data_IF_540553741250
#
_entry.id   IF_540553741250
#
_cell.length_a   1.000
_cell.length_b   1.000
_cell.length_c   1.000
_cell.angle_alpha   90.00
_cell.angle_beta   90.00
_cell.angle_gamma   90.00
#
_symmetry.space_group_name_H-M   'P 1'
#
loop_
_entity.id
_entity.type
_entity.pdbx_description
1 polymer ?
#
# COMPACT_ATOMS: atom_id res chain seq x y z
N UNK A 1 -5.87 -55.89 48.24
CA UNK A 1 -7.63 -55.26 47.85
C UNK A 1 -7.51 -53.90 48.05
N UNK A 2 -7.78 -53.64 47.11
CA UNK A 2 -8.74 -51.76 46.76
C UNK A 2 -8.05 -50.45 47.06
N UNK A 3 -7.41 -50.03 45.76
CA UNK A 3 -7.90 -49.28 44.64
C UNK A 3 -8.85 -47.52 45.51
N UNK A 4 -8.38 -46.70 45.22
CA UNK A 4 -9.35 -45.36 44.89
C UNK A 4 -8.39 -44.52 44.52
N UNK A 5 -8.55 -43.79 43.60
CA UNK A 5 -7.79 -42.99 42.61
C UNK A 5 -8.57 -41.47 42.83
N UNK A 6 -7.78 -40.21 42.73
CA UNK A 6 -8.76 -39.10 43.11
C UNK A 6 -7.99 -38.60 41.86
N UNK A 7 -8.58 -38.61 40.72
CA UNK A 7 -8.21 -37.79 39.54
C UNK A 7 -9.22 -36.38 39.92
N UNK A 8 -8.99 -35.21 39.89
CA UNK A 8 -9.95 -33.43 39.76
C UNK A 8 -9.64 -33.87 38.18
N UNK A 9 -10.83 -33.32 37.73
CA UNK A 9 -11.12 -32.66 36.73
C UNK A 9 -10.25 -31.62 36.75
N UNK A 10 -9.11 -31.52 35.66
CA UNK A 10 -8.46 -30.41 35.08
C UNK A 10 -9.68 -29.61 34.34
N UNK A 11 -10.40 -28.33 34.65
CA UNK A 11 -11.02 -27.49 33.98
C UNK A 11 -10.29 -26.82 33.37
N UNK A 12 -10.00 -27.62 31.73
CA UNK A 12 -9.95 -26.81 30.24
C UNK A 12 -10.41 -25.21 30.52
N UNK A 13 -9.75 -24.08 31.19
CA UNK A 13 -10.08 -23.22 31.37
C UNK A 13 -10.23 -22.24 29.54
N UNK A 14 -11.30 -22.95 28.44
CA UNK A 14 -11.26 -22.04 27.27
C UNK A 14 -10.63 -20.77 27.49
N UNK A 15 -9.09 -20.53 26.66
CA UNK A 15 -8.70 -19.18 26.48
C UNK A 15 -10.24 -18.23 25.76
N UNK A 16 -10.17 -17.53 25.89
CA UNK A 16 -11.44 -15.97 25.77
C UNK A 16 -11.17 -15.80 24.28
N UNK A 17 -11.84 -16.03 23.59
CA UNK A 17 -11.78 -16.39 22.12
C UNK A 17 -11.68 -14.25 21.86
N UNK A 18 -10.24 -14.17 20.80
CA UNK A 18 -10.02 -13.17 20.72
C UNK A 18 -11.76 -12.11 19.80
N UNK A 19 -11.97 -11.10 20.46
CA UNK A 19 -13.47 -10.55 19.64
C UNK A 19 -12.69 -10.16 17.88
N UNK A 20 -13.70 -11.00 17.58
CA UNK A 20 -12.98 -10.71 15.75
C UNK A 20 -12.92 -9.59 15.56
N UNK A 21 -12.19 -8.63 15.18
CA UNK A 21 -11.91 -7.54 14.49
C UNK A 21 -12.84 -7.32 13.67
N UNK A 22 -13.85 -6.80 13.75
CA UNK A 22 -14.91 -6.51 12.69
C UNK A 22 -13.69 -5.46 11.11
N UNK A 23 -13.66 -6.59 10.18
CA UNK A 23 -13.28 -6.37 9.28
C UNK A 23 -13.62 -5.45 8.24
N UNK A 24 -12.39 -4.34 7.77
CA UNK A 24 -12.87 -3.57 6.97
C UNK A 24 -13.76 -3.47 5.66
N UNK A 25 -14.74 -2.77 5.82
CA UNK A 25 -15.78 -2.60 4.57
C UNK A 25 -15.94 -1.78 3.74
N UNK A 26 -16.37 -2.02 2.51
CA UNK A 26 -16.83 -0.70 1.70
C UNK A 26 -15.29 0.06 1.51
N UNK A 27 -14.21 0.19 1.31
CA UNK A 27 -12.95 1.04 0.64
C UNK A 27 -12.06 0.06 -0.47
N UNK A 28 -12.51 -0.70 -0.89
CA UNK A 28 -12.03 -2.34 -2.09
C UNK A 28 -12.12 -0.96 -3.22
N UNK A 29 -11.13 -1.57 -4.12
CA UNK A 29 -11.09 -1.19 -5.45
C UNK A 29 -12.34 -2.02 -6.42
N UNK A 30 -12.42 -3.26 -6.20
CA UNK A 30 -13.93 -3.81 -7.15
C UNK A 30 -14.94 -4.07 -6.12
N UNK A 31 -15.75 -3.81 -6.20
CA UNK A 31 -17.58 -4.31 -5.70
C UNK A 31 -17.80 -6.30 -6.03
N UNK A 32 -16.75 -6.91 -6.27
CA UNK A 32 -16.65 -8.20 -6.62
C UNK A 32 -17.63 -9.04 -5.39
N UNK A 33 -16.90 -8.67 -4.04
CA UNK A 33 -18.04 -9.42 -3.30
C UNK A 33 -19.63 -9.26 -2.86
N UNK A 34 -19.71 -8.12 -3.22
CA UNK A 34 -21.50 -7.67 -3.21
C UNK A 34 -22.49 -8.72 -4.29
N UNK A 35 -21.25 -9.48 -5.78
CA UNK A 35 -22.26 -9.55 -6.89
C UNK A 35 -22.17 -11.65 -6.26
N UNK A 36 -21.32 -11.88 -5.31
CA UNK A 36 -21.30 -13.52 -5.38
C UNK A 36 -23.23 -13.55 -3.98
N UNK A 37 -22.88 -11.84 -3.27
CA UNK A 37 -24.31 -12.27 -2.51
C UNK A 37 -25.90 -12.13 -3.44
N UNK A 38 -25.30 -11.20 -4.54
CA UNK A 38 -27.25 -10.79 -5.16
C UNK A 38 -27.31 -12.42 -5.97
N UNK A 39 -26.41 -13.34 -6.26
CA UNK A 39 -26.53 -14.32 -6.80
C UNK A 39 -27.95 -15.45 -6.10
N UNK A 40 -28.60 -15.18 -4.74
CA UNK A 40 -29.47 -16.12 -4.71
C UNK A 40 -30.75 -16.33 -5.53
N UNK A 41 -30.34 -17.40 -6.36
CA UNK A 41 -31.51 -18.55 -7.21
C UNK A 41 -31.18 -19.57 -7.02
N UNK A 42 -31.69 -20.50 -6.50
CA UNK A 42 -32.07 -22.00 -6.74
C UNK A 42 -31.25 -22.80 -7.16
N UNK A 43 -30.42 -23.27 -6.38
CA UNK A 43 -29.96 -24.43 -6.14
C UNK A 43 -28.81 -25.27 -4.94
N UNK A 44 -29.30 -26.22 -4.52
CA UNK A 44 -28.49 -26.80 -3.22
C UNK A 44 -27.01 -27.81 -3.82
N UNK A 45 -25.70 -27.55 -2.77
CA UNK A 45 -24.38 -27.91 -3.23
C UNK A 45 -24.23 -27.55 -3.99
N UNK A 46 -23.11 -26.25 -3.61
CA UNK A 46 -22.21 -25.86 -4.30
C UNK A 46 -20.97 -25.07 -3.08
N UNK A 47 -20.26 -25.84 -2.55
CA UNK A 47 -19.06 -25.61 -1.92
C UNK A 47 -18.56 -23.53 -2.41
N UNK A 48 -18.60 -22.88 -1.24
CA UNK A 48 -18.37 -21.93 -1.49
C UNK A 48 -16.70 -21.84 -1.75
N UNK A 49 -16.35 -21.99 -3.37
CA UNK A 49 -14.67 -21.58 -3.43
C UNK A 49 -15.50 -20.15 -3.73
N UNK A 50 -14.97 -18.99 -3.37
CA UNK A 50 -15.05 -17.37 -3.28
C UNK A 50 -14.43 -17.42 -4.43
N UNK A 51 -14.33 -17.18 -5.88
CA UNK A 51 -13.84 -16.93 -6.95
C UNK A 51 -12.61 -15.54 -6.24
N UNK A 52 -11.48 -15.73 -6.65
CA UNK A 52 -10.64 -14.42 -6.22
C UNK A 52 -11.24 -13.70 -7.12
N UNK A 53 -11.65 -12.02 -6.46
CA UNK A 53 -11.65 -11.08 -6.97
C UNK A 53 -10.21 -10.77 -7.83
N UNK A 54 -10.23 -10.91 -9.53
CA UNK A 54 -8.70 -10.58 -10.57
C UNK A 54 -9.22 -9.32 -11.19
N UNK A 55 -10.26 -8.48 -10.30
CA UNK A 55 -9.96 -6.68 -10.77
C UNK A 55 -8.29 -6.35 -10.24
N UNK A 56 -8.20 -4.80 -11.46
CA UNK A 56 -7.05 -4.55 -11.29
C UNK A 56 -5.13 -5.34 -10.94
N UNK A 57 -5.66 -6.67 -11.58
CA UNK A 57 -4.63 -7.62 -12.23
C UNK A 57 -4.11 -7.48 -13.15
N UNK A 58 -4.35 -6.51 -14.26
CA UNK A 58 -4.05 -6.52 -15.55
C UNK A 58 -2.19 -6.82 -15.88
N UNK A 59 -1.70 -7.02 -15.45
CA UNK A 59 0.05 -7.14 -14.93
C UNK A 59 0.30 -8.50 -15.48
N UNK A 60 1.01 -9.14 -16.53
CA UNK A 60 1.67 -9.83 -16.69
C UNK A 60 3.19 -10.09 -16.08
N UNK A 61 4.04 -9.16 -16.10
CA UNK A 61 5.30 -8.95 -16.14
C UNK A 61 5.29 -8.76 -14.71
N UNK A 62 6.23 -8.87 -13.88
CA UNK A 62 6.77 -8.21 -12.80
C UNK A 62 8.05 -8.19 -12.07
N UNK A 63 8.45 -6.85 -12.36
CA UNK A 63 10.25 -6.39 -11.95
C UNK A 63 10.61 -7.17 -11.38
N UNK A 64 10.11 -7.74 -9.83
CA UNK A 64 9.78 -8.46 -8.63
C UNK A 64 8.91 -8.81 -8.32
N UNK A 65 9.17 -10.22 -7.36
CA UNK A 65 7.77 -10.91 -6.70
C UNK A 65 8.75 -11.16 -4.89
N UNK A 66 7.85 -11.43 -4.91
CA UNK A 66 8.43 -12.26 -3.23
C UNK A 66 9.73 -13.19 -3.52
N UNK A 67 10.68 -12.61 -2.20
CA UNK A 67 11.41 -13.27 -1.71
C UNK A 67 11.22 -14.38 -1.35
N UNK A 68 11.27 -15.58 -1.61
CA UNK A 68 11.06 -17.28 -0.58
C UNK A 68 12.23 -17.42 0.21
N UNK A 69 13.25 -16.83 0.38
CA UNK A 69 14.37 -17.18 1.31
C UNK A 69 14.41 -16.24 2.33
N UNK A 70 13.87 -14.54 2.24
CA UNK A 70 13.34 -13.87 2.84
C UNK A 70 12.49 -13.47 3.21
N UNK A 71 11.52 -13.85 4.20
CA UNK A 71 10.16 -13.90 4.50
C UNK A 71 10.56 -14.59 5.91
N UNK A 72 9.48 -14.12 6.92
CA UNK A 72 9.03 -15.05 8.10
C UNK A 72 8.88 -16.00 8.04
N UNK A 73 9.46 -17.02 9.01
CA UNK A 73 8.28 -18.68 9.33
C UNK A 73 7.32 -18.71 9.09
N UNK A 74 6.23 -18.03 9.13
CA UNK A 74 5.08 -17.80 9.59
C UNK A 74 4.16 -17.81 8.40
N UNK A 75 5.06 -17.93 7.09
CA UNK A 75 4.62 -16.78 5.82
C UNK A 75 4.48 -18.52 4.68
N UNK A 76 3.53 -18.49 3.69
CA UNK A 76 3.58 -19.16 2.13
C UNK A 76 3.26 -18.41 1.32
N UNK A 77 3.87 -18.68 0.01
CA UNK A 77 4.10 -18.12 -1.09
C UNK A 77 3.69 -18.71 -2.34
N UNK A 78 2.02 -18.46 -2.83
CA UNK A 78 1.53 -18.86 -3.51
C UNK A 78 1.45 -18.28 -4.69
N UNK A 79 1.16 -18.51 -6.16
CA UNK A 79 0.24 -17.57 -7.38
C UNK A 79 2.02 -16.85 -7.74
N UNK A 80 2.96 -18.40 -8.04
CA UNK A 80 4.69 -17.52 -8.46
C UNK A 80 4.72 -16.92 -7.98
N UNK A 81 5.03 -16.85 -6.48
CA UNK A 81 5.15 -16.28 -5.44
C UNK A 81 4.97 -14.95 -5.18
N UNK A 82 3.91 -14.30 -6.13
CA UNK A 82 3.13 -12.93 -5.91
C UNK A 82 2.12 -13.03 -4.98
N UNK A 83 1.97 -13.61 -4.26
CA UNK A 83 1.05 -13.89 -3.05
C UNK A 83 1.12 -14.46 -1.82
N UNK A 84 1.61 -13.56 -0.81
CA UNK A 84 2.13 -13.92 0.07
C UNK A 84 0.27 -14.52 1.26
N UNK A 85 0.50 -15.44 1.69
CA UNK A 85 -0.56 -15.71 3.09
C UNK A 85 0.61 -15.88 4.57
N UNK A 86 0.01 -15.22 5.56
CA UNK A 86 0.30 -15.39 6.74
C UNK A 86 -0.16 -16.00 7.38
N UNK A 87 0.36 -17.03 8.64
CA UNK A 87 0.15 -17.31 9.58
C UNK A 87 -1.62 -18.68 9.65
N UNK A 88 -1.48 -19.43 8.29
CA UNK A 88 -2.01 -20.29 8.06
C UNK A 88 -3.19 -21.33 8.78
N UNK A 89 -2.51 -21.13 9.98
CA UNK A 89 -3.46 -21.82 10.94
C UNK A 89 -3.92 -21.08 11.82
N UNK A 90 -2.76 -20.56 12.67
CA UNK A 90 -3.25 -19.20 13.45
C UNK A 90 -2.47 -17.97 14.01
N UNK A 91 -2.16 -17.10 14.33
CA UNK A 91 -1.81 -16.05 14.49
C UNK A 91 -0.66 -16.04 16.30
N UNK A 92 0.85 -16.01 15.82
CA UNK A 92 1.47 -15.99 17.30
C UNK A 92 2.38 -14.90 17.19
N UNK A 93 2.21 -13.97 16.75
CA UNK A 93 2.83 -12.55 16.45
C UNK A 93 2.84 -11.90 15.40
N UNK A 94 4.28 -11.27 15.05
CA UNK A 94 4.03 -10.33 13.08
C UNK A 94 4.66 -11.10 12.57
N UNK A 95 4.17 -11.64 11.20
CA UNK A 95 5.24 -11.88 10.22
C UNK A 95 5.38 -10.75 9.49
N UNK A 96 6.41 -11.15 8.52
CA UNK A 96 7.08 -9.80 7.41
C UNK A 96 7.89 -10.99 6.23
N UNK A 97 7.69 -10.04 5.22
CA UNK A 97 8.29 -10.41 3.70
C UNK A 97 8.80 -9.03 3.01
N UNK A 98 10.04 -9.53 2.34
CA UNK A 98 10.41 -7.98 1.28
C UNK A 98 10.19 -9.11 -0.01
N UNK A 99 10.80 -8.44 -1.02
CA UNK A 99 10.38 -8.33 -2.81
C UNK A 99 12.24 -9.57 -2.71
N UNK A 100 12.27 -9.63 -3.61
CA UNK A 100 13.38 -10.80 -4.31
C UNK A 100 14.79 -9.75 -4.81
N UNK A 101 14.36 -8.43 -4.91
CA UNK A 101 15.26 -7.79 -5.83
C UNK A 101 15.12 -6.17 -4.53
N UNK A 102 16.45 -6.13 -4.69
CA UNK A 102 16.81 -4.57 -4.15
C UNK A 102 16.19 -3.54 -5.51
N UNK A 103 15.56 -2.36 -5.35
CA UNK A 103 15.15 -1.41 -5.87
C UNK A 103 16.23 -0.30 -5.98
N UNK A 104 17.43 0.01 -6.86
CA UNK A 104 18.16 0.07 -7.61
C UNK A 104 17.77 2.10 -7.99
N UNK A 105 18.65 2.17 -8.65
CA UNK A 105 18.67 3.67 -9.21
C UNK A 105 17.57 3.92 -10.01
N UNK A 106 16.54 5.00 -9.66
CA UNK A 106 15.33 5.06 -10.89
C UNK A 106 14.20 5.24 -9.97
N UNK A 107 13.05 4.61 -11.02
CA UNK A 107 11.54 4.98 -10.40
C UNK A 107 11.24 3.49 -10.59
N UNK A 108 10.51 3.41 -8.92
CA UNK A 108 9.88 2.03 -8.84
C UNK A 108 8.61 2.32 -8.71
N UNK A 109 7.65 1.02 -9.49
CA UNK A 109 6.57 1.52 -9.14
C UNK A 109 5.72 0.28 -8.80
N UNK A 110 4.62 -0.23 -7.63
CA UNK A 110 4.02 -1.44 -7.11
C UNK A 110 2.95 -1.16 -6.62
N UNK A 111 1.91 -2.76 -6.31
CA UNK A 111 1.11 -2.48 -6.36
C UNK A 111 0.23 -3.76 -5.55
N UNK A 112 0.13 -3.50 -4.22
CA UNK A 112 -0.25 -4.63 -3.34
C UNK A 112 -1.59 -4.86 -3.25
N UNK A 113 -2.45 -5.86 -3.78
CA UNK A 113 -3.83 -5.88 -3.29
C UNK A 113 -3.82 -6.99 -2.02
N UNK A 114 -4.65 -6.12 -1.07
CA UNK A 114 -5.26 -6.72 0.40
C UNK A 114 -6.48 -7.93 -0.26
N UNK A 115 -6.08 -9.55 -0.05
CA UNK A 115 -6.74 -10.47 -0.93
C UNK A 115 -7.80 -11.35 0.10
N UNK A 116 -7.25 -10.91 1.52
CA UNK A 116 -8.37 -11.62 2.32
C UNK A 116 -9.05 -10.33 3.56
N UNK A 117 -9.40 -10.26 4.34
CA UNK A 117 -9.96 -9.46 5.09
C UNK A 117 -8.91 -9.27 6.09
N UNK A 118 -8.82 -7.93 6.45
CA UNK A 118 -8.02 -7.01 7.08
C UNK A 118 -8.66 -6.83 8.52
N UNK A 119 -7.86 -7.23 9.24
CA UNK A 119 -7.51 -6.91 10.79
C UNK A 119 -6.82 -7.44 11.61
N UNK A 120 -6.89 -7.90 12.77
CA UNK A 120 -5.86 -7.52 13.64
C UNK A 120 -5.17 -6.51 14.14
N UNK A 121 -3.88 -6.58 15.33
CA UNK A 121 -2.90 -5.48 15.18
C UNK A 121 -2.74 -4.57 14.70
N UNK A 122 -1.80 -5.17 13.44
CA UNK A 122 -1.71 -4.57 12.45
C UNK A 122 -1.35 -5.25 10.67
N UNK A 123 -1.55 -4.50 9.52
CA UNK A 123 -1.31 -5.11 8.50
C UNK A 123 -1.07 -3.86 7.91
N UNK A 124 0.42 -4.30 7.48
CA UNK A 124 1.18 -2.72 6.51
C UNK A 124 1.77 -3.46 5.35
N UNK A 125 1.71 -2.03 3.94
CA UNK A 125 2.62 -2.16 3.25
C UNK A 125 3.99 -0.88 2.81
N UNK A 126 5.13 -1.52 2.76
CA UNK A 126 5.96 -0.42 2.84
C UNK A 126 7.26 -0.71 2.23
N UNK A 127 8.56 -0.20 2.82
CA UNK A 127 9.80 -0.60 2.46
C UNK A 127 10.73 -0.75 3.17
N UNK A 128 11.79 -1.34 3.05
CA UNK A 128 12.70 -1.54 4.09
C UNK A 128 13.76 -1.59 3.68
N UNK A 129 15.41 -1.67 4.34
CA UNK A 129 16.51 -1.92 3.91
C UNK A 129 16.42 -3.40 4.33
N UNK A 130 18.25 -3.90 3.56
CA UNK A 130 18.42 -5.55 4.10
C UNK A 130 18.53 -5.52 5.51
N UNK A 131 18.66 -4.71 6.35
CA UNK A 131 18.92 -4.67 7.72
C UNK A 131 17.60 -5.32 9.25
N UNK A 132 16.21 -5.01 8.40
CA UNK A 132 15.30 -5.25 9.10
C UNK A 132 15.37 -6.62 9.24
N UNK A 133 14.96 -7.43 10.17
CA UNK A 133 14.90 -8.49 10.68
C UNK A 133 13.37 -8.72 10.80
N UNK A 134 13.03 -9.57 9.52
CA UNK A 134 11.72 -9.90 8.90
C UNK A 134 11.36 -10.40 10.66
N UNK A 135 11.48 -11.71 11.28
CA UNK A 135 11.55 -12.80 11.98
C UNK A 135 11.52 -12.53 13.49
N UNK A 136 11.80 -10.98 14.16
CA UNK A 136 12.12 -10.52 15.24
C UNK A 136 10.90 -10.86 16.20
N UNK A 137 9.84 -10.51 15.38
CA UNK A 137 8.63 -10.12 16.09
C UNK A 137 7.63 -11.68 16.12
N UNK A 138 8.01 -12.37 15.86
CA UNK A 138 7.13 -13.81 15.58
C UNK A 138 6.87 -14.47 16.90
N UNK A 139 6.50 -14.20 17.77
CA UNK A 139 5.88 -14.21 19.26
C UNK A 139 5.63 -12.57 19.56
N UNK A 140 5.49 -11.64 18.73
CA UNK A 140 4.99 -10.50 19.57
C UNK A 140 4.33 -9.59 18.43
N UNK A 141 2.83 -9.55 18.78
CA UNK A 141 1.59 -8.63 17.77
C UNK A 141 2.52 -6.68 17.67
N UNK A 142 2.59 -6.41 16.70
CA UNK A 142 3.43 -5.12 16.49
C UNK A 142 3.15 -4.40 15.17
N UNK A 143 3.37 -3.30 14.76
CA UNK A 143 3.46 -2.78 13.66
C UNK A 143 5.07 -2.58 13.52
N UNK A 144 5.19 -3.73 12.63
CA UNK A 144 6.74 -3.88 12.37
C UNK A 144 7.22 -2.93 11.51
N UNK A 145 7.06 -2.95 10.30
CA UNK A 145 7.34 -1.71 9.20
C UNK A 145 7.07 -0.23 9.77
N UNK A 146 8.23 0.54 10.26
CA UNK A 146 8.26 1.53 10.61
C UNK A 146 8.58 2.01 12.24
N UNK A 147 8.55 0.90 12.78
CA UNK A 147 8.96 0.73 14.35
C UNK A 147 10.79 1.14 14.15
N UNK A 148 11.70 1.34 13.26
CA UNK A 148 12.77 1.39 13.87
C UNK A 148 13.38 2.44 12.17
N UNK A 149 14.62 3.10 12.11
CA UNK A 149 15.05 3.93 11.00
C UNK A 149 14.70 2.77 9.30
N UNK A 150 15.04 1.73 9.33
CA UNK A 150 15.36 0.97 8.30
C UNK A 150 13.93 0.31 7.65
N UNK A 151 12.90 1.15 8.06
CA UNK A 151 11.25 0.73 7.49
C UNK A 151 10.92 1.69 7.57
N UNK A 152 9.90 2.06 6.48
CA UNK A 152 8.50 3.00 6.52
C UNK A 152 7.59 2.05 6.24
N UNK A 153 6.14 2.14 6.96
CA UNK A 153 5.03 1.41 6.49
C UNK A 153 3.46 1.93 6.39
N UNK A 154 2.83 1.96 5.99
CA UNK A 154 1.55 2.37 6.08
C UNK A 154 0.86 1.34 6.49
N UNK A 155 0.44 1.77 7.55
CA UNK A 155 -0.70 0.49 8.24
C UNK A 155 -1.88 0.68 7.49
N UNK A 156 -2.76 -0.59 7.73
CA UNK A 156 -4.45 -0.57 7.40
C UNK A 156 -5.36 0.27 7.85
N UNK A 157 -4.81 1.04 9.41
CA UNK A 157 -5.36 1.80 9.90
C UNK A 157 -5.50 3.03 9.15
N UNK A 158 -4.70 3.28 8.25
CA UNK A 158 -4.55 4.53 7.86
C UNK A 158 -3.42 5.86 8.25
N UNK A 159 -2.27 5.23 9.25
CA UNK A 159 -1.29 5.45 10.05
C UNK A 159 -0.03 5.34 9.04
N UNK A 160 1.01 6.59 8.58
CA UNK A 160 2.08 6.12 8.48
C UNK A 160 3.09 5.70 9.67
N UNK A 161 3.96 5.02 9.73
CA UNK A 161 5.26 4.51 10.44
C UNK A 161 6.11 4.84 10.61
N UNK A 162 6.87 5.51 11.24
CA UNK A 162 8.83 5.26 11.02
C UNK A 162 9.30 6.13 12.42
N UNK A 163 10.52 5.65 12.60
CA UNK A 163 11.22 5.61 13.98
C UNK A 163 10.27 5.80 14.89
N UNK A 164 9.55 4.73 14.88
CA UNK A 164 8.54 4.56 16.08
C UNK A 164 7.17 6.03 15.77
N UNK A 165 7.39 6.44 15.31
CA UNK A 165 6.44 7.97 15.32
C UNK A 165 5.32 7.23 14.33
N UNK A 166 3.70 7.80 14.65
CA UNK A 166 2.62 7.65 13.98
C UNK A 166 2.11 8.63 13.32
N UNK A 167 2.04 9.04 12.04
CA UNK A 167 1.04 9.79 11.73
C UNK A 167 0.18 9.68 10.74
N UNK A 168 -1.03 10.49 10.68
CA UNK A 168 -2.28 9.95 10.06
C UNK A 168 -1.92 10.66 8.66
N UNK A 169 -2.15 9.90 7.60
CA UNK A 169 -1.87 9.65 6.15
C UNK A 169 -2.75 9.58 5.36
N UNK A 170 -3.53 8.50 5.72
CA UNK A 170 -5.04 7.55 5.16
C UNK A 170 -6.36 7.39 5.95
N UNK A 171 -6.97 7.34 4.94
CA UNK A 171 -8.42 6.98 5.54
C UNK A 171 -7.80 4.69 5.57
N UNK A 172 -8.48 4.20 6.49
CA UNK A 172 -8.53 2.76 6.26
C UNK A 172 -8.36 1.82 5.34
N UNK A 173 -8.05 0.88 4.83
CA UNK A 173 -7.93 -0.17 3.80
C UNK A 173 -8.48 -1.41 4.13
N UNK A 174 -8.97 -2.09 3.24
CA UNK A 174 -9.37 -3.48 3.96
C UNK A 174 -9.13 -4.33 2.73
N UNK A 175 -10.54 -5.60 2.67
CA UNK A 175 -10.22 -6.43 1.78
C UNK A 175 -10.21 -5.74 0.24
N UNK A 176 -9.71 -6.30 -0.85
CA UNK A 176 -9.89 -5.84 -2.05
C UNK A 176 -9.17 -4.51 -2.18
N UNK A 177 -8.79 -3.59 -1.63
CA UNK A 177 -8.09 -2.72 -1.75
C UNK A 177 -7.01 -2.72 -2.33
N UNK A 178 -6.43 -1.67 -2.73
CA UNK A 178 -5.51 -1.60 -3.77
C UNK A 178 -4.27 -0.82 -3.01
N UNK A 179 -3.24 -1.07 -2.58
CA UNK A 179 -2.14 -0.09 -1.79
C UNK A 179 -0.49 0.04 -2.94
N UNK A 180 -0.97 1.31 -4.23
CA UNK A 180 0.31 1.84 -5.21
C UNK A 180 1.34 2.02 -3.41
N UNK A 181 2.69 2.03 -4.45
CA UNK A 181 4.05 2.62 -3.39
C UNK A 181 4.94 2.99 -4.51
N UNK A 182 5.23 4.26 -4.71
CA UNK A 182 6.17 4.99 -6.04
C UNK A 182 7.15 5.42 -5.00
N UNK A 183 8.29 4.83 -5.43
CA UNK A 183 10.00 5.14 -4.70
C UNK A 183 10.80 5.76 -6.13
N UNK A 184 10.88 6.84 -5.74
CA UNK A 184 12.01 7.56 -6.80
C UNK A 184 13.09 7.83 -5.80
N UNK A 185 13.83 7.39 -6.40
CA UNK A 185 15.57 6.85 -5.98
C UNK A 185 15.78 8.53 -5.96
N UNK A 186 16.01 8.98 -7.42
CA UNK A 186 16.86 10.01 -7.45
C UNK A 186 16.54 11.44 -6.79
N UNK A 187 15.12 11.85 -6.35
CA UNK A 187 14.48 12.72 -5.69
C UNK A 187 14.48 12.43 -4.23
N UNK A 188 14.47 10.82 -3.82
CA UNK A 188 14.66 10.29 -2.64
C UNK A 188 13.30 10.22 -2.12
N UNK A 189 12.23 10.04 -2.84
CA UNK A 189 10.78 10.56 -2.10
C UNK A 189 10.26 8.67 -2.50
N UNK A 190 8.83 8.71 -1.06
CA UNK A 190 8.40 7.45 -1.17
C UNK A 190 6.68 8.10 -0.99
N UNK A 191 6.09 8.06 -2.14
CA UNK A 191 4.42 8.31 -2.43
C UNK A 191 3.77 6.83 -2.02
N UNK A 192 2.76 7.15 -1.53
CA UNK A 192 1.43 5.62 -1.18
C UNK A 192 0.31 6.36 -2.50
N UNK A 193 -0.70 5.19 -2.94
CA UNK A 193 -1.57 5.17 -3.76
C UNK A 193 -2.49 4.54 -2.85
N UNK A 194 -3.63 4.76 -3.09
CA UNK A 194 -5.18 3.95 -2.54
C UNK A 194 -5.65 3.72 -3.66
N UNK A 195 -6.42 2.81 -3.92
CA UNK A 195 -7.31 2.53 -5.10
C UNK A 195 -6.90 3.38 -6.42
N UNK A 196 -5.69 3.53 -6.81
CA UNK A 196 -5.03 4.43 -8.06
C UNK A 196 -4.83 5.81 -7.88
N UNK A 197 -5.18 6.32 -6.28
CA UNK A 197 -5.09 7.58 -5.96
C UNK A 197 -4.60 8.07 -5.63
N UNK A 198 -3.47 8.70 -6.04
CA UNK A 198 -2.06 9.27 -4.85
C UNK A 198 -2.73 9.75 -3.98
N UNK A 199 -2.23 9.37 -2.34
CA UNK A 199 -2.28 9.88 -0.86
C UNK A 199 -1.49 10.71 -0.37
N UNK A 200 -0.61 11.01 -1.09
CA UNK A 200 0.70 11.92 -0.46
C UNK A 200 1.99 11.24 -0.64
N UNK A 201 2.99 12.09 -0.28
CA UNK A 201 4.41 11.69 -0.22
C UNK A 201 4.70 11.19 1.72
N UNK A 202 4.86 10.09 1.61
CA UNK A 202 5.18 9.87 2.79
C UNK A 202 6.53 9.84 3.54
N UNK A 203 7.83 9.73 2.97
CA UNK A 203 8.62 10.45 3.08
C UNK A 203 9.96 10.48 2.08
N UNK A 204 10.88 11.94 2.35
CA UNK A 204 11.51 12.17 1.55
C UNK A 204 13.21 12.32 2.46
N UNK A 205 14.30 12.52 1.44
CA UNK A 205 15.44 12.13 2.34
C UNK A 205 15.77 10.90 1.88
N UNK A 206 15.59 10.03 1.18
CA UNK A 206 15.49 8.47 0.82
C UNK A 206 16.76 8.51 -0.15
N UNK A 207 17.56 9.28 -0.40
CA UNK A 207 19.02 8.73 -1.03
C UNK A 207 20.07 8.27 -1.18
N UNK A 208 20.38 7.83 -1.58
CA UNK A 208 22.00 6.61 -1.23
C UNK A 208 21.61 5.39 -0.33
N UNK A 209 20.49 5.05 0.20
CA UNK A 209 19.37 3.50 0.77
C UNK A 209 19.23 3.08 -0.30
N UNK A 210 19.42 1.66 0.49
CA UNK A 210 18.80 0.29 -0.93
C UNK A 210 17.56 -0.08 0.08
N UNK A 211 16.69 -0.28 -1.07
CA UNK A 211 15.39 -0.48 -0.22
C UNK A 211 14.84 -1.79 -1.18
N UNK A 212 13.99 -2.29 -0.38
CA UNK A 212 13.22 -3.59 -0.66
C UNK A 212 11.30 -3.42 -0.06
N UNK A 213 11.01 -3.67 -1.34
CA UNK A 213 9.32 -3.77 -1.01
C UNK A 213 9.02 -4.90 0.36
N UNK A 214 8.23 -4.26 1.45
CA UNK A 214 7.50 -4.90 2.61
C UNK A 214 6.35 -5.12 2.27
N UNK A 215 5.94 -6.23 2.90
CA UNK A 215 4.74 -6.51 3.98
C UNK A 215 4.83 -7.28 4.78
N UNK A 216 4.00 -6.51 6.14
CA UNK A 216 4.15 -7.04 7.14
C UNK A 216 2.19 -7.26 7.80
N UNK A 217 1.90 -8.89 8.64
CA UNK A 217 0.74 -8.68 8.83
C UNK A 217 0.93 -9.37 10.63
N UNK A 218 0.50 -9.14 11.06
CA UNK A 218 -0.30 -9.95 12.51
C UNK A 218 -1.31 -11.06 12.35
N UNK A 219 -2.55 -10.46 11.48
CA UNK A 219 -3.77 -11.23 11.52
C UNK A 219 -4.13 -12.79 10.92
N UNK A 220 -4.61 -13.50 11.30
CA UNK A 220 -4.32 -14.80 11.22
C UNK A 220 -5.03 -15.13 9.78
N UNK A 221 -4.59 -16.68 8.79
CA UNK A 221 -5.15 -16.30 7.24
C UNK A 221 -5.36 -15.31 6.79
N UNK A 222 -4.17 -14.01 6.60
CA UNK A 222 -4.22 -13.47 6.09
C UNK A 222 -3.51 -13.26 4.80
N UNK A 223 -3.80 -12.33 3.81
CA UNK A 223 -3.02 -12.63 2.26
C UNK A 223 -2.54 -11.46 1.76
N UNK A 224 -1.64 -10.99 0.72
CA UNK A 224 -1.32 -9.67 0.10
C UNK A 224 -0.57 -10.26 -0.80
N UNK A 225 -1.14 -9.74 -2.43
CA UNK A 225 -0.72 -10.22 -3.61
C UNK A 225 0.02 -8.69 -4.36
N UNK A 226 0.91 -8.89 -4.93
CA UNK A 226 1.80 -7.98 -5.83
C UNK A 226 1.34 -8.79 -7.13
N UNK A 227 0.35 -7.04 -7.52
CA UNK A 227 -0.31 -7.01 -8.70
C UNK A 227 0.08 -6.03 -9.96
N UNK A 228 1.13 -5.47 -9.33
CA UNK A 228 1.83 -4.72 -10.36
C UNK A 228 3.37 -4.61 -9.77
N UNK A 229 4.35 -4.76 -10.65
CA UNK A 229 5.96 -4.32 -10.04
C UNK A 229 6.82 -3.91 -11.19
N UNK A 230 6.72 -2.39 -11.64
CA UNK A 230 7.66 -1.69 -12.41
C UNK A 230 8.47 -1.21 -12.23
N UNK A 231 9.64 -0.92 -12.93
CA UNK A 231 11.20 0.07 -13.08
C UNK A 231 11.32 0.59 -13.98
N UNK A 232 11.75 2.11 -13.72
CA UNK A 232 12.10 2.54 -14.94
C UNK A 232 13.43 3.72 -14.98
N UNK A 233 14.31 3.75 -15.68
CA UNK A 233 15.24 4.68 -15.28
C UNK A 233 15.10 6.51 -16.05
N UNK A 234 15.53 7.41 -14.61
CA UNK A 234 14.99 8.45 -14.58
C UNK A 234 16.21 8.84 -16.09
N UNK A 235 14.63 9.27 -17.00
CA UNK A 235 15.26 9.47 -18.26
C UNK A 235 14.57 10.99 -18.28
N UNK A 236 14.65 12.04 -19.63
CA UNK A 236 13.79 12.57 -19.84
C UNK A 236 12.92 12.49 -20.37
N UNK A 237 12.47 11.41 -21.25
CA UNK A 237 11.38 10.66 -21.46
C UNK A 237 10.22 10.21 -20.58
N UNK A 238 10.84 9.73 -19.29
CA UNK A 238 10.36 9.61 -18.05
C UNK A 238 9.75 10.96 -17.39
N UNK A 239 10.51 11.66 -17.59
CA UNK A 239 10.38 13.28 -16.92
C UNK A 239 8.97 13.56 -17.58
N UNK A 240 8.95 13.61 -19.10
CA UNK A 240 7.99 14.43 -19.99
C UNK A 240 7.11 13.53 -19.83
N UNK A 241 6.80 11.86 -19.76
CA UNK A 241 5.81 11.37 -19.38
C UNK A 241 5.17 11.68 -18.14
N UNK A 242 5.73 11.53 -17.49
CA UNK A 242 5.61 12.23 -15.69
C UNK A 242 4.63 13.76 -15.53
N UNK A 243 5.29 14.73 -16.69
CA UNK A 243 4.81 15.77 -16.67
C UNK A 243 3.68 15.96 -17.34
N UNK A 244 3.42 15.33 -18.40
CA UNK A 244 2.28 15.00 -19.01
C UNK A 244 1.41 15.01 -17.88
N UNK A 245 1.29 13.31 -17.52
CA UNK A 245 0.59 13.29 -16.39
C UNK A 245 0.09 14.43 -15.74
N UNK A 246 0.81 15.66 -15.04
CA UNK A 246 1.01 16.38 -14.13
C UNK A 246 -0.74 17.45 -14.53
N UNK A 247 -0.39 17.49 -16.25
CA UNK A 247 -0.97 18.52 -16.68
C UNK A 247 -2.16 17.89 -17.14
N UNK A 248 -2.51 16.48 -17.09
CA UNK A 248 -3.92 15.93 -17.91
C UNK A 248 -4.67 15.68 -16.51
N UNK A 249 -5.96 15.79 -16.80
CA UNK A 249 -7.20 15.35 -15.74
C UNK A 249 -7.11 14.30 -16.02
N UNK A 250 -7.53 13.28 -14.02
CA UNK A 250 -7.30 12.44 -13.45
C UNK A 250 -8.17 11.07 -14.32
N UNK A 251 -9.20 11.17 -14.91
CA UNK A 251 -10.31 10.71 -15.92
C UNK A 251 -9.96 10.04 -17.25
N UNK A 252 -8.79 10.65 -18.05
CA UNK A 252 -8.45 11.33 -19.29
C UNK A 252 -7.38 10.06 -19.69
N UNK A 253 -7.31 9.20 -20.42
CA UNK A 253 -6.18 8.42 -21.10
C UNK A 253 -5.30 9.68 -22.14
N UNK A 254 -4.24 9.33 -21.20
CA UNK A 254 -2.92 10.10 -21.49
C UNK A 254 -2.66 9.63 -23.12
N UNK A 255 -2.47 8.74 -23.71
CA UNK A 255 -1.93 7.90 -24.38
C UNK A 255 -3.14 8.32 -25.93
N UNK A 256 -4.56 8.31 -25.11
CA UNK A 256 -5.90 8.29 -26.09
C UNK A 256 -6.14 9.72 -26.47
N UNK A 257 -5.78 10.58 -25.84
CA UNK A 257 -6.16 12.19 -26.10
C UNK A 257 -4.72 13.01 -26.92
N UNK A 258 -3.65 12.40 -26.60
CA UNK A 258 -2.69 13.02 -27.54
C UNK A 258 -2.29 12.49 -28.64
N UNK A 259 -2.11 13.78 -29.91
CA UNK A 259 -1.71 13.37 -31.38
C UNK A 259 -0.51 12.85 -31.31
N UNK A 260 -0.23 11.34 -30.70
CA UNK A 260 0.90 10.62 -30.86
C UNK A 260 0.96 9.84 -32.06
N UNK A 261 1.75 9.49 -32.70
CA UNK A 261 1.96 8.38 -33.91
C UNK A 261 1.88 6.63 -33.43
N UNK A 262 1.19 6.32 -33.78
CA UNK A 262 0.85 4.81 -32.88
C UNK A 262 1.86 4.20 -32.44
N UNK A 263 3.00 4.09 -33.36
CA UNK A 263 4.18 3.72 -32.99
C UNK A 263 4.92 4.04 -31.17
N UNK A 264 4.76 5.31 -31.53
CA UNK A 264 5.33 6.29 -30.07
C UNK A 264 4.09 5.60 -28.67
N UNK A 265 3.08 5.80 -29.29
CA UNK A 265 1.77 5.36 -28.17
C UNK A 265 2.10 4.24 -27.77
N UNK A 266 2.46 2.93 -28.80
CA UNK A 266 2.42 1.55 -28.29
C UNK A 266 3.90 1.46 -27.63
N UNK A 267 4.95 2.48 -27.51
CA UNK A 267 6.26 2.13 -27.38
C UNK A 267 6.23 2.92 -25.77
N UNK A 268 5.07 4.50 -25.69
CA UNK A 268 5.04 5.17 -24.00
C UNK A 268 4.24 3.53 -23.36
N UNK A 269 3.08 3.34 -24.24
CA UNK A 269 1.97 2.33 -23.42
C UNK A 269 2.97 0.94 -22.86
N UNK A 270 3.74 0.44 -23.30
CA UNK A 270 4.32 -0.32 -22.91
C UNK A 270 5.53 -0.16 -21.43
N UNK A 271 6.16 0.99 -22.12
CA UNK A 271 7.47 1.14 -21.14
C UNK A 271 7.38 1.79 -20.23
N UNK A 272 6.38 2.71 -20.16
CA UNK A 272 5.85 3.97 -19.31
C UNK A 272 4.27 4.04 -19.03
N UNK A 273 3.33 3.06 -19.21
CA UNK A 273 1.90 3.72 -19.48
C UNK A 273 1.40 3.19 -17.45
N UNK A 274 2.33 2.98 -16.70
CA UNK A 274 2.63 2.99 -15.32
C UNK A 274 2.51 4.52 -14.71
N UNK A 275 3.96 5.21 -15.25
CA UNK A 275 3.64 6.18 -15.09
C UNK A 275 2.42 7.36 -15.55
N UNK A 276 2.09 7.03 -17.14
CA UNK A 276 0.85 7.83 -17.57
C UNK A 276 -0.61 7.40 -16.35
N UNK A 277 -0.80 6.33 -15.99
CA UNK A 277 -1.62 6.14 -15.08
C UNK A 277 -1.99 6.56 -13.68
N UNK A 278 -0.66 7.07 -13.38
CA UNK A 278 -0.80 7.25 -12.25
C UNK A 278 -1.33 8.42 -11.71
N UNK A 279 -1.82 8.81 -10.68
CA UNK A 279 -3.24 9.68 -10.76
C UNK A 279 -2.49 11.02 -9.66
N UNK A 280 -1.90 11.55 -9.57
CA UNK A 280 -1.56 12.61 -8.49
C UNK A 280 -2.26 13.50 -8.69
N UNK A 281 -3.48 13.64 -8.04
CA UNK A 281 -4.33 15.00 -7.69
C UNK A 281 -3.65 15.93 -7.18
N UNK A 282 -3.92 16.86 -7.69
CA UNK A 282 -3.28 18.50 -7.38
C UNK A 282 -4.14 18.51 -6.00
N UNK A 283 -4.18 17.65 -4.62
CA UNK A 283 -5.18 18.23 -3.73
C UNK A 283 -3.91 19.66 -3.32
N UNK A 284 -4.75 20.50 -3.27
CA UNK A 284 -4.16 21.69 -2.27
C UNK A 284 -3.96 21.46 -0.87
N UNK A 285 -2.84 21.55 -0.20
CA UNK A 285 -3.16 21.03 1.35
C UNK A 285 -4.33 21.86 2.03
N UNK A 286 -5.22 21.62 2.73
CA UNK A 286 -6.46 22.02 3.25
C UNK A 286 -5.75 22.76 4.31
N UNK A 287 -5.40 24.46 4.51
CA UNK A 287 -5.48 25.22 5.27
C UNK A 287 -6.38 24.71 6.53
N UNK A 288 -6.12 23.97 7.25
CA UNK A 288 -6.89 23.93 8.78
C UNK A 288 -7.50 25.62 9.06
N UNK A 289 -8.89 25.41 8.94
CA UNK A 289 -9.56 26.43 9.28
C UNK A 289 -9.73 26.50 10.86
N UNK A 290 -8.32 26.92 11.80
CA UNK A 290 -8.81 26.70 13.43
C UNK A 290 -9.84 28.33 13.45
N UNK A 291 -11.42 28.57 13.72
CA UNK A 291 -11.84 28.75 14.67
C UNK A 291 -11.65 29.75 15.25
N UNK A 292 -11.59 30.84 14.93
CA UNK A 292 -11.05 31.88 16.80
C UNK A 292 -11.77 33.42 15.92
N UNK A 293 -12.78 33.99 17.31
CA UNK A 293 -13.71 35.20 16.55
C UNK A 293 -12.87 36.19 17.02
N UNK A 294 -13.74 37.08 15.52
CA UNK A 294 -13.99 39.11 16.17
C UNK A 294 -12.88 39.12 16.97
N UNK A 295 -12.42 40.38 16.45
CA UNK A 295 -11.93 42.17 16.73
C UNK A 295 -12.14 42.80 15.82
N UNK A 296 -12.66 43.98 15.73
CA UNK A 296 -12.91 44.97 14.62
C UNK A 296 -11.49 45.59 15.00
N UNK A 297 -10.87 46.62 13.94
CA UNK A 297 -10.34 47.72 14.09
C UNK A 297 -10.11 47.81 12.43
N UNK A 298 -10.81 49.30 11.82
CA UNK A 298 -10.63 49.90 10.48
C UNK A 298 -9.68 50.36 10.69
N UNK A 299 -9.31 50.66 9.23
CA UNK A 299 -8.85 51.97 8.07
C UNK A 299 -7.53 51.43 7.25
N UNK A 300 -8.24 52.12 6.08
CA UNK A 300 -7.38 53.00 5.27
C UNK A 300 -6.43 52.38 4.07
N UNK A 301 -6.92 52.22 2.97
CA UNK A 301 -6.18 53.12 1.57
C UNK A 301 -5.13 52.25 1.14
N UNK A 302 -5.18 52.46 -0.53
CA UNK A 302 -4.55 51.84 -1.29
C UNK A 302 -2.96 52.30 -1.36
N UNK A 303 -2.08 50.75 -2.19
CA UNK A 303 -1.35 51.45 -2.86
C UNK A 303 -0.97 50.71 -3.87
N UNK A 304 -1.11 50.62 -5.32
CA UNK A 304 -0.41 49.96 -6.53
C UNK A 304 0.85 50.62 -6.23
N UNK A 305 1.72 49.36 -6.60
CA UNK A 305 3.33 49.39 -6.75
C UNK A 305 4.03 48.37 -7.55
N UNK A 306 4.80 48.90 -8.63
CA UNK A 306 4.99 47.89 -10.06
C UNK A 306 6.19 47.02 -10.24
N UNK A 307 5.61 46.58 -11.07
CA UNK A 307 6.56 45.04 -11.54
C UNK A 307 7.64 45.92 -12.14
N UNK A 308 8.99 46.11 -11.42
CA UNK A 308 10.09 45.85 -11.94
C UNK A 308 10.71 44.96 -13.39
N UNK A 309 10.82 45.26 -14.34
CA UNK A 309 11.50 44.40 -15.46
C UNK A 309 12.85 44.71 -15.23
N UNK A 310 13.79 43.51 -15.31
CA UNK A 310 15.72 44.06 -15.54
C UNK A 310 15.77 43.31 -16.89
N UNK A 311 16.35 44.48 -17.60
CA UNK A 311 17.08 44.51 -18.53
C UNK A 311 18.50 43.90 -18.06
N UNK A 312 18.92 42.69 -18.82
CA UNK A 312 20.71 43.05 -18.59
C UNK A 312 21.13 43.77 -19.65
N UNK A 313 22.48 44.46 -19.43
CA UNK A 313 23.53 44.76 -20.08
C UNK A 313 24.58 43.64 -19.86
#
# INVERSE_FOLDING_TARGET
QHSDSDSEPEFSSLSPSIPSAIPVTGESFCNCESQSEASFCSSLHALHRVRDCRCGEEDEYFDWVWDDLNKSTATLLTCDNRKVNFHMEYSCGTAAIRGNKELADGQHFWEIKMTSPVYGTDMMVGIGTSDVNLDKYRHTFCSLLGKDEDSWGLSYTGLLHHKGDKTNFSSRFGQGSIIGVHLDTWHGTLTFFKNRKCIGVAATKLQNKKFYPMVCSTAAKSSMKVIRSCASCTSLQYLCCFRLRQLLPDYVDTLDVLPLPPGLKQVLHNKLGWVLSMNYSTTKPSSSSSSGSDSDSSCSDAEACQRKRCRRT
#
